data_IF_799451394394
#
_entry.id   IF_799451394394
#
_cell.length_a   1.000
_cell.length_b   1.000
_cell.length_c   1.000
_cell.angle_alpha   90.00
_cell.angle_beta   90.00
_cell.angle_gamma   90.00
#
_symmetry.space_group_name_H-M   'P 1'
#
loop_
_entity.id
_entity.type
_entity.pdbx_description
1 polymer ?
#
# COMPACT_ATOMS: atom_id res chain seq x y z
N UNK A 1 -32.21 -14.08 31.25
CA UNK A 1 -32.84 -12.67 31.23
C UNK A 1 -31.48 -11.70 31.79
N UNK A 2 -30.98 -10.83 30.70
CA UNK A 2 -29.78 -10.24 30.07
C UNK A 2 -28.97 -9.78 31.64
N UNK A 3 -27.54 -10.32 31.81
CA UNK A 3 -27.11 -9.38 32.08
C UNK A 3 -25.48 -8.47 31.45
N UNK A 4 -25.82 -7.26 31.95
CA UNK A 4 -24.49 -6.67 31.42
C UNK A 4 -23.19 -6.80 30.30
N UNK A 5 -23.72 -6.18 29.35
CA UNK A 5 -22.26 -5.69 28.55
C UNK A 5 -22.27 -4.50 29.18
N UNK A 6 -20.57 -4.64 29.74
CA UNK A 6 -20.36 -3.41 30.31
C UNK A 6 -19.40 -2.84 31.03
N UNK A 7 -17.77 -3.33 30.80
CA UNK A 7 -16.81 -2.74 31.80
C UNK A 7 -15.47 -3.22 30.88
N UNK A 8 -15.05 -2.12 29.96
CA UNK A 8 -13.41 -2.49 30.30
C UNK A 8 -12.86 -2.47 28.77
N UNK A 9 -13.23 -1.06 27.94
CA UNK A 9 -12.25 -1.48 26.11
C UNK A 9 -11.67 -1.23 26.22
N UNK A 10 -10.38 -1.81 25.54
CA UNK A 10 -8.55 -1.84 25.42
C UNK A 10 -7.98 -0.71 25.79
N UNK A 11 -7.08 -0.68 26.31
CA UNK A 11 -6.22 0.70 27.09
C UNK A 11 -5.32 0.81 25.80
N UNK A 12 -6.03 1.54 25.16
CA UNK A 12 -4.72 2.45 23.76
C UNK A 12 -4.11 2.78 24.66
N UNK A 13 -2.57 2.12 24.71
CA UNK A 13 -1.39 2.97 25.30
C UNK A 13 -0.89 4.01 24.14
N UNK A 14 -1.34 4.98 24.04
CA UNK A 14 -0.47 6.54 23.63
C UNK A 14 1.09 6.52 24.13
N UNK A 15 1.84 5.99 23.80
CA UNK A 15 2.85 6.16 23.90
C UNK A 15 3.56 6.71 22.22
N UNK A 16 3.27 8.07 22.47
CA UNK A 16 3.52 9.37 21.70
C UNK A 16 5.23 9.14 22.68
N UNK A 17 6.05 10.30 21.79
CA UNK A 17 7.13 10.34 22.96
C UNK A 17 8.23 9.50 23.56
N UNK A 18 9.14 9.09 21.90
CA UNK A 18 10.08 7.87 22.26
C UNK A 18 11.42 8.24 20.93
N UNK A 19 11.85 9.33 20.68
CA UNK A 19 12.50 9.86 19.89
C UNK A 19 14.24 9.12 19.92
N UNK A 20 14.08 8.21 18.93
CA UNK A 20 15.59 6.98 19.10
C UNK A 20 15.88 7.80 17.66
N UNK A 21 16.83 9.23 17.88
CA UNK A 21 17.45 9.81 16.80
C UNK A 21 18.90 8.28 16.32
N UNK A 22 18.39 7.98 14.90
CA UNK A 22 19.60 7.11 14.54
C UNK A 22 19.83 7.86 12.74
N UNK A 23 20.67 8.24 12.34
CA UNK A 23 21.78 9.33 11.48
C UNK A 23 21.49 8.25 10.23
N UNK A 24 19.98 8.49 9.46
CA UNK A 24 20.49 8.35 7.98
C UNK A 24 18.85 8.15 7.14
N UNK A 25 18.87 9.48 6.79
CA UNK A 25 17.83 9.67 5.91
C UNK A 25 17.26 10.98 5.49
N UNK A 26 17.75 12.14 4.43
CA UNK A 26 17.76 13.35 4.51
C UNK A 26 15.70 13.34 4.33
N UNK A 27 15.61 14.27 5.23
CA UNK A 27 14.26 14.48 5.88
C UNK A 27 13.94 15.81 4.88
N UNK A 28 13.39 15.55 4.27
CA UNK A 28 12.82 16.91 3.48
C UNK A 28 11.11 16.92 4.70
N UNK A 29 11.94 18.53 5.39
CA UNK A 29 10.55 18.67 6.38
C UNK A 29 9.63 19.92 5.71
N UNK A 30 8.91 19.43 5.23
CA UNK A 30 7.80 20.05 4.92
C UNK A 30 6.21 19.44 5.38
N UNK A 31 6.29 20.51 6.25
CA UNK A 31 4.43 19.74 6.92
C UNK A 31 3.62 21.05 7.37
N UNK A 32 2.77 21.38 7.36
CA UNK A 32 2.00 21.28 8.48
C UNK A 32 0.93 19.97 8.29
N UNK A 33 0.43 19.48 9.41
CA UNK A 33 -0.67 18.32 9.64
C UNK A 33 -2.05 19.25 9.44
N UNK A 34 -2.45 18.59 8.74
CA UNK A 34 -4.11 18.03 8.54
C UNK A 34 -4.26 17.17 8.62
N UNK A 35 -5.75 16.51 10.37
CA UNK A 35 -5.61 15.32 10.70
C UNK A 35 -6.41 14.37 9.19
N UNK A 36 -5.83 14.11 8.29
CA UNK A 36 -6.13 12.70 7.32
C UNK A 36 -5.03 12.07 6.94
N UNK A 37 -4.59 10.48 7.10
CA UNK A 37 -3.76 9.73 7.09
C UNK A 37 -2.83 10.37 5.45
N UNK A 38 -1.80 10.23 6.24
CA UNK A 38 -0.31 10.64 5.91
C UNK A 38 -0.23 10.27 3.94
N UNK A 39 0.03 10.85 3.08
CA UNK A 39 -0.19 10.16 1.61
C UNK A 39 0.97 9.45 1.75
N UNK A 40 1.94 9.20 2.00
CA UNK A 40 3.04 8.14 2.67
C UNK A 40 2.50 7.02 2.89
N UNK A 41 1.57 6.76 3.66
CA UNK A 41 0.67 6.09 4.16
C UNK A 41 0.09 5.14 3.41
N UNK A 42 -0.94 6.32 2.95
CA UNK A 42 -1.93 5.88 2.19
C UNK A 42 -1.12 4.47 0.61
N UNK A 43 0.22 5.17 0.34
CA UNK A 43 0.79 5.06 -0.59
C UNK A 43 1.36 3.68 -0.04
N UNK A 44 1.98 3.01 0.77
CA UNK A 44 1.98 2.41 1.65
C UNK A 44 1.34 0.84 1.34
N UNK A 45 -0.09 1.06 1.82
CA UNK A 45 -0.98 0.32 1.98
C UNK A 45 -1.62 -0.17 0.76
N UNK A 46 -1.49 0.66 -0.37
CA UNK A 46 -1.47 0.46 -1.46
C UNK A 46 -0.54 -0.43 -2.04
N UNK A 47 -0.06 -0.08 -2.00
CA UNK A 47 1.26 -1.26 -2.18
C UNK A 47 1.58 -2.74 -1.79
N UNK A 48 1.65 -2.16 -0.37
CA UNK A 48 0.65 -3.35 0.74
C UNK A 48 -0.36 -4.70 0.05
N UNK A 49 -1.52 -3.51 -0.59
CA UNK A 49 -2.30 -4.59 -0.92
C UNK A 49 -2.21 -4.55 -2.60
N UNK A 50 -1.27 -4.37 -3.30
CA UNK A 50 -0.43 -5.07 -4.75
C UNK A 50 0.04 -5.92 -4.26
N UNK A 51 0.61 -5.95 -3.18
CA UNK A 51 1.61 -7.62 -3.25
C UNK A 51 0.76 -8.80 -3.17
N UNK A 52 0.02 -8.30 -1.95
CA UNK A 52 -0.81 -9.65 -1.70
C UNK A 52 -1.93 -9.86 -2.64
N UNK A 53 -2.70 -9.13 -3.37
CA UNK A 53 -2.92 -9.34 -4.62
C UNK A 53 -2.30 -10.22 -5.50
N UNK A 54 -1.14 -9.70 -5.72
CA UNK A 54 -0.24 -10.45 -6.40
C UNK A 54 -0.08 -11.65 -6.18
N UNK A 55 0.31 -12.59 -4.95
CA UNK A 55 0.53 -13.17 -3.90
C UNK A 55 -0.79 -14.25 -4.47
N UNK A 56 -1.70 -13.50 -4.55
CA UNK A 56 -2.82 -14.22 -4.15
C UNK A 56 -3.61 -14.87 -6.01
N UNK A 57 -3.05 -14.51 -6.62
CA UNK A 57 -3.40 -14.66 -8.34
C UNK A 57 -2.16 -15.98 -8.40
N UNK A 58 -0.83 -15.59 -8.00
CA UNK A 58 -0.25 -16.50 -8.42
C UNK A 58 -0.60 -18.27 -7.48
N UNK A 59 -0.69 -17.84 -6.33
CA UNK A 59 -2.14 -19.34 -5.61
C UNK A 59 -2.85 -19.79 -6.51
N UNK A 60 -3.79 -18.54 -6.86
CA UNK A 60 -4.87 -19.25 -8.16
C UNK A 60 -4.44 -20.03 -9.05
N UNK A 61 -3.25 -19.41 -10.10
CA UNK A 61 -2.37 -19.76 -10.97
C UNK A 61 -1.94 -21.08 -10.84
N UNK A 62 -1.12 -21.57 -9.59
CA UNK A 62 -0.86 -22.67 -8.81
C UNK A 62 -2.16 -23.64 -8.83
N UNK A 63 -3.32 -23.36 -8.15
CA UNK A 63 -4.30 -23.98 -8.27
C UNK A 63 -5.18 -24.60 -9.76
N UNK A 64 -5.14 -23.67 -10.49
CA UNK A 64 -5.54 -23.53 -11.78
C UNK A 64 -4.68 -24.32 -12.97
N UNK A 65 -3.48 -24.21 -12.46
CA UNK A 65 -2.68 -25.68 -13.32
C UNK A 65 -2.73 -26.99 -12.73
N UNK A 66 -2.92 -26.88 -11.01
CA UNK A 66 -3.57 -27.94 -10.88
C UNK A 66 -4.88 -28.72 -11.25
N UNK A 67 -5.62 -27.85 -11.46
CA UNK A 67 -7.10 -28.43 -12.11
C UNK A 67 -8.19 -27.94 -11.19
N UNK A 68 -7.65 -27.20 -10.42
CA UNK A 68 -8.63 -26.78 -8.90
C UNK A 68 -9.39 -25.49 -9.20
N UNK A 69 -8.93 -24.71 -10.27
CA UNK A 69 -9.52 -23.57 -10.37
C UNK A 69 -10.08 -23.49 -12.33
N UNK A 70 -11.21 -22.94 -12.82
CA UNK A 70 -11.17 -22.70 -13.91
C UNK A 70 -10.50 -22.02 -14.78
N UNK A 71 -10.42 -22.62 -16.27
CA UNK A 71 -9.54 -21.88 -17.13
C UNK A 71 -9.91 -20.26 -17.14
N UNK A 72 -11.13 -19.82 -16.79
CA UNK A 72 -11.77 -18.59 -16.91
C UNK A 72 -11.58 -17.50 -15.82
N UNK A 73 -11.57 -18.17 -14.65
CA UNK A 73 -11.09 -17.92 -13.43
C UNK A 73 -9.59 -17.29 -13.41
N UNK A 74 -8.81 -18.04 -14.19
CA UNK A 74 -7.23 -17.83 -14.45
C UNK A 74 -7.22 -16.64 -15.90
N UNK A 75 -7.98 -16.69 -16.52
CA UNK A 75 -7.86 -15.60 -17.50
C UNK A 75 -8.37 -14.47 -16.77
N UNK A 76 -9.50 -14.36 -16.04
CA UNK A 76 -10.37 -12.96 -15.25
C UNK A 76 -9.37 -12.21 -14.63
N UNK A 77 -8.53 -13.43 -13.70
CA UNK A 77 -7.47 -12.70 -12.86
C UNK A 77 -5.73 -12.29 -13.67
N UNK A 78 -5.66 -12.76 -14.44
CA UNK A 78 -4.83 -12.09 -15.38
C UNK A 78 -5.05 -11.13 -15.49
N UNK A 79 -6.31 -10.78 -16.20
CA UNK A 79 -7.03 -9.29 -16.96
C UNK A 79 -7.14 -7.82 -15.66
N UNK A 80 -6.87 -9.06 -14.50
CA UNK A 80 -7.25 -7.62 -13.37
C UNK A 80 -5.53 -7.35 -13.61
N UNK A 81 -4.95 -7.95 -13.39
CA UNK A 81 -3.63 -8.43 -12.79
C UNK A 81 -2.61 -6.88 -13.88
N UNK A 82 -3.44 -6.92 -15.87
CA UNK A 82 -2.60 -6.07 -15.83
C UNK A 82 -3.27 -4.82 -16.13
N UNK A 83 -4.42 -4.88 -15.63
CA UNK A 83 -5.09 -3.38 -15.53
C UNK A 83 -4.30 -2.78 -13.87
N UNK A 84 -4.09 -3.23 -13.25
CA UNK A 84 -3.02 -2.73 -11.95
C UNK A 84 -2.05 -2.55 -12.51
N UNK A 85 -1.14 -3.44 -13.29
CA UNK A 85 0.14 -2.80 -13.78
C UNK A 85 0.56 -1.35 -14.65
N UNK A 86 -1.10 -1.71 -15.64
CA UNK A 86 -0.97 -0.49 -16.48
C UNK A 86 -1.34 0.68 -15.33
N UNK A 87 -1.58 0.62 -14.56
CA UNK A 87 -1.73 2.18 -13.29
C UNK A 87 -0.33 2.65 -12.74
N UNK A 88 0.03 1.06 -12.67
CA UNK A 88 1.29 1.51 -11.48
C UNK A 88 2.51 1.98 -12.50
N UNK A 89 2.87 1.48 -13.91
CA UNK A 89 3.45 1.94 -14.99
C UNK A 89 3.08 3.16 -15.01
N UNK A 90 2.22 3.57 -15.21
CA UNK A 90 1.48 5.13 -15.39
C UNK A 90 2.31 6.48 -14.15
N UNK A 91 2.29 5.59 -13.00
CA UNK A 91 2.44 6.59 -11.57
C UNK A 91 3.87 6.26 -12.01
N UNK A 92 4.72 5.31 -12.16
CA UNK A 92 6.11 5.55 -12.18
C UNK A 92 6.59 6.43 -13.39
N UNK A 93 5.55 6.76 -14.45
CA UNK A 93 6.54 7.51 -15.36
C UNK A 93 5.76 8.97 -15.04
N UNK A 94 5.13 9.13 -14.32
CA UNK A 94 4.53 10.86 -13.37
C UNK A 94 5.79 10.85 -12.69
N UNK A 95 6.11 10.24 -12.29
CA UNK A 95 7.24 10.17 -10.65
C UNK A 95 8.27 10.65 -11.49
N UNK A 96 8.77 9.93 -12.39
CA UNK A 96 9.72 9.97 -13.14
C UNK A 96 10.22 11.54 -14.03
N UNK A 97 9.12 11.86 -14.11
CA UNK A 97 8.84 12.83 -14.57
C UNK A 97 9.15 13.47 -14.49
N UNK A 98 8.27 14.11 -13.24
CA UNK A 98 8.70 15.22 -11.80
C UNK A 98 9.80 15.45 -11.50
N UNK A 99 10.51 14.00 -11.02
CA UNK A 99 12.44 14.17 -10.74
C UNK A 99 13.23 14.87 -12.02
N UNK A 100 12.67 14.47 -13.51
CA UNK A 100 13.28 14.65 -14.33
C UNK A 100 13.49 16.35 -14.56
N UNK A 101 11.48 16.97 -14.29
CA UNK A 101 11.43 18.16 -14.06
C UNK A 101 11.95 19.10 -12.96
N UNK A 102 11.91 18.75 -11.39
CA UNK A 102 12.74 19.12 -10.66
C UNK A 102 14.28 19.42 -11.05
N UNK A 103 14.78 18.10 -11.27
CA UNK A 103 15.96 18.51 -12.13
C UNK A 103 16.81 19.46 -12.96
N UNK A 104 15.69 20.18 -13.82
CA UNK A 104 15.84 20.53 -14.58
C UNK A 104 15.76 22.34 -14.13
N UNK A 105 14.62 22.41 -12.86
CA UNK A 105 15.09 23.75 -12.50
C UNK A 105 16.04 23.63 -11.43
N UNK A 106 16.55 22.43 -11.01
CA UNK A 106 18.06 22.43 -9.92
C UNK A 106 19.04 23.15 -11.12
N UNK A 107 18.78 24.36 -11.45
CA UNK A 107 20.46 25.24 -11.54
C UNK A 107 19.97 26.85 -10.91
#
# INVERSE_FOLDING_TARGET
>A
MISAIGSGLPSIKTSGIGATEGPGAAAFSGVPAAGGADFASVMKDVAGDAINTMKSAEQMSIQGVNGNASTQAVVEAVMNAERTLQTAVTIRDKVVSAYLELSRMAI
#
